data_IF_427393380479
#
_entry.id   IF_427393380479
#
_cell.length_a   1.000
_cell.length_b   1.000
_cell.length_c   1.000
_cell.angle_alpha   90.00
_cell.angle_beta   90.00
_cell.angle_gamma   90.00
#
_symmetry.space_group_name_H-M   'P 1'
#
loop_
_entity.id
_entity.type
_entity.pdbx_description
1 polymer ?
#
# COMPACT_ATOMS: atom_id res chain seq x y z
N UNK A 1 0.75 4.82 24.96
CA UNK A 1 0.50 3.35 25.27
C UNK A 1 -0.96 2.65 25.34
N UNK A 2 -1.83 3.84 26.04
CA UNK A 2 -3.21 3.69 25.74
C UNK A 2 -3.69 2.87 25.02
N UNK A 3 -4.21 3.25 23.66
CA UNK A 3 -3.94 2.93 22.42
C UNK A 3 -4.28 1.47 21.80
N UNK A 4 -3.08 0.61 22.24
CA UNK A 4 -2.76 -0.88 22.17
C UNK A 4 -3.14 -0.98 23.37
N UNK A 5 -3.63 -0.90 24.18
CA UNK A 5 -4.41 -1.20 25.55
C UNK A 5 -5.91 -1.37 25.16
N UNK A 6 -6.36 -0.24 24.07
CA UNK A 6 -7.90 -0.47 24.18
C UNK A 6 -8.11 -1.44 23.15
N UNK A 7 -7.35 -1.30 21.87
CA UNK A 7 -7.16 -1.80 20.55
C UNK A 7 -6.98 -3.45 21.24
N UNK A 8 -6.40 -3.60 22.19
CA UNK A 8 -6.08 -5.04 22.90
C UNK A 8 -7.47 -5.43 23.62
N UNK A 9 -8.48 -5.12 23.97
CA UNK A 9 -9.32 -4.70 25.26
C UNK A 9 -11.11 -5.14 23.90
N UNK A 10 -10.49 -4.15 22.87
CA UNK A 10 -11.59 -4.40 21.93
C UNK A 10 -11.62 -5.73 21.45
N UNK A 11 -10.47 -6.41 20.77
CA UNK A 11 -10.36 -7.88 20.02
C UNK A 11 -10.34 -8.85 21.01
N UNK A 12 -10.35 -8.91 22.36
CA UNK A 12 -10.68 -10.26 23.44
C UNK A 12 -10.79 -10.78 22.98
N UNK A 13 -11.33 -11.36 21.77
CA UNK A 13 -12.20 -12.31 21.90
C UNK A 13 -11.49 -12.93 20.77
N UNK A 14 -10.96 -12.87 19.87
CA UNK A 14 -9.98 -13.70 19.15
C UNK A 14 -8.99 -13.88 19.08
N UNK A 15 -8.28 -15.48 19.53
CA UNK A 15 -7.14 -15.70 20.53
C UNK A 15 -6.09 -15.64 19.15
N UNK A 16 -5.95 -15.33 17.83
CA UNK A 16 -4.72 -15.03 17.42
C UNK A 16 -4.21 -13.60 17.39
N UNK A 17 -5.48 -12.66 18.36
CA UNK A 17 -4.80 -11.26 17.86
C UNK A 17 -4.04 -10.97 19.20
N UNK A 18 -4.50 -11.88 20.69
CA UNK A 18 -3.68 -11.59 21.38
C UNK A 18 -2.40 -12.31 21.31
N UNK A 19 -1.95 -13.11 20.82
CA UNK A 19 0.04 -13.07 19.88
C UNK A 19 0.51 -12.35 19.41
N UNK A 20 0.05 -11.51 18.51
CA UNK A 20 -0.24 -10.50 17.99
C UNK A 20 0.20 -9.30 19.15
N UNK A 21 -0.81 -8.78 19.97
CA UNK A 21 -0.61 -7.76 20.63
C UNK A 21 0.48 -8.04 21.48
N UNK A 22 1.03 -9.24 21.95
CA UNK A 22 1.61 -9.77 22.64
C UNK A 22 3.15 -9.30 22.30
N UNK A 23 3.38 -10.01 21.17
CA UNK A 23 4.52 -9.36 19.80
C UNK A 23 4.33 -8.30 20.04
N UNK A 24 3.76 -7.36 19.79
CA UNK A 24 3.40 -5.99 19.14
C UNK A 24 4.32 -5.15 20.84
N UNK A 25 3.81 -5.70 21.79
CA UNK A 25 4.12 -4.99 23.38
C UNK A 25 5.66 -5.10 23.68
N UNK A 26 5.98 -6.67 23.18
CA UNK A 26 7.11 -7.26 23.54
C UNK A 26 8.40 -6.39 22.57
N UNK A 27 7.83 -5.23 21.50
CA UNK A 27 9.15 -5.15 20.47
C UNK A 27 8.93 -3.17 20.41
N UNK A 28 9.74 -2.82 20.97
CA UNK A 28 9.64 -0.97 20.66
C UNK A 28 9.16 -1.02 19.26
N UNK A 29 10.43 -1.49 18.02
CA UNK A 29 10.62 -1.58 16.86
C UNK A 29 8.96 -1.81 16.45
N UNK A 30 8.01 -3.17 16.88
CA UNK A 30 6.97 -3.67 16.24
C UNK A 30 6.14 -2.72 16.87
N UNK A 31 5.81 -2.07 18.08
CA UNK A 31 5.22 -0.69 18.05
C UNK A 31 5.32 0.32 17.74
N UNK A 32 6.45 1.01 17.10
CA UNK A 32 6.45 1.92 16.31
C UNK A 32 5.81 1.40 14.61
N UNK A 33 6.43 0.48 14.34
CA UNK A 33 5.67 0.21 13.02
C UNK A 33 4.35 0.04 13.20
N UNK A 34 3.55 -0.41 14.52
CA UNK A 34 2.24 -0.51 14.46
C UNK A 34 1.59 0.69 14.53
N UNK A 35 2.67 2.17 14.91
CA UNK A 35 2.51 3.71 15.61
C UNK A 35 2.58 4.05 13.64
N UNK A 36 3.04 3.62 13.06
CA UNK A 36 3.30 3.91 11.80
C UNK A 36 2.43 3.53 10.81
N UNK A 37 1.36 2.17 10.88
CA UNK A 37 0.73 1.69 10.61
C UNK A 37 -1.16 2.45 10.48
N UNK A 38 -0.88 2.66 11.96
CA UNK A 38 -1.92 3.50 12.57
C UNK A 38 -2.32 5.10 11.71
N UNK A 39 -1.24 5.48 11.82
CA UNK A 39 -0.62 6.93 11.13
C UNK A 39 -0.31 7.02 10.01
N UNK A 40 -0.63 6.25 9.15
CA UNK A 40 -0.53 6.37 7.32
C UNK A 40 -2.37 6.56 7.29
N UNK A 41 -1.57 8.19 6.16
CA UNK A 41 -2.63 8.80 5.84
C UNK A 41 -3.73 8.46 5.40
N UNK A 42 -5.25 8.79 5.43
CA UNK A 42 -6.39 8.30 5.26
C UNK A 42 -6.40 8.60 3.48
N UNK A 43 -6.24 7.66 2.79
CA UNK A 43 -6.13 7.83 1.17
C UNK A 43 -6.17 8.64 -0.19
N UNK A 44 -6.09 9.86 0.46
CA UNK A 44 -6.22 11.33 -0.10
C UNK A 44 -4.92 11.89 -0.82
N UNK A 45 -3.82 11.21 -0.02
CA UNK A 45 -2.38 11.38 -0.26
C UNK A 45 -1.80 10.11 -1.18
N UNK A 46 -2.97 9.18 -1.57
CA UNK A 46 -1.91 7.65 -2.56
C UNK A 46 -2.89 7.77 -3.49
N UNK A 47 -3.86 8.81 -3.93
CA UNK A 47 -4.67 8.39 -5.39
C UNK A 47 -3.76 8.15 -5.99
N UNK A 48 -2.56 8.25 -6.58
CA UNK A 48 -1.77 8.37 -7.92
C UNK A 48 -1.39 6.62 -7.70
N UNK A 49 -1.07 5.84 -6.61
CA UNK A 49 -0.26 4.47 -6.06
C UNK A 49 -1.29 3.34 -6.71
N UNK A 50 -3.00 4.38 -5.92
CA UNK A 50 -3.83 3.48 -6.46
C UNK A 50 -4.23 3.74 -7.84
N UNK A 51 -4.40 4.51 -8.31
CA UNK A 51 -5.00 4.47 -10.22
C UNK A 51 -3.48 3.42 -10.93
N UNK A 52 -2.34 3.61 -10.08
CA UNK A 52 -1.06 2.26 -10.54
C UNK A 52 -1.74 0.78 -10.23
N UNK A 53 -2.00 0.45 -9.09
CA UNK A 53 -2.85 -0.65 -8.99
C UNK A 53 -3.97 -1.33 -9.81
N UNK A 54 -5.01 -0.11 -10.23
CA UNK A 54 -5.97 0.23 -11.36
C UNK A 54 -5.49 -0.78 -12.79
N UNK A 55 -4.29 0.14 -13.13
CA UNK A 55 -3.60 -0.04 -14.44
C UNK A 55 -2.72 -1.48 -14.39
N UNK A 56 -2.23 -2.05 -13.12
CA UNK A 56 -1.16 -2.75 -13.31
C UNK A 56 -1.90 -4.16 -13.32
N UNK A 57 -3.10 -4.59 -12.18
CA UNK A 57 -4.02 -5.32 -12.36
C UNK A 57 -4.72 -6.46 -13.52
N UNK A 58 -5.52 -5.43 -14.37
CA UNK A 58 -6.05 -5.79 -15.64
C UNK A 58 -4.75 -6.33 -16.70
N UNK A 59 -3.90 -5.36 -16.44
CA UNK A 59 -2.83 -6.41 -17.77
C UNK A 59 -1.84 -7.09 -16.97
N UNK A 60 -1.58 -7.50 -15.35
CA UNK A 60 -0.79 -8.75 -14.88
C UNK A 60 -1.89 -9.87 -15.10
N UNK A 61 -3.04 -9.94 -14.83
CA UNK A 61 -3.96 -10.81 -15.02
C UNK A 61 -4.89 -11.50 -16.28
N UNK A 62 -4.68 -10.26 -17.47
CA UNK A 62 -5.26 -10.60 -18.75
C UNK A 62 -7.47 -10.02 -18.36
N UNK A 63 -6.73 -9.17 -17.47
CA UNK A 63 -8.82 -9.31 -17.07
C UNK A 63 -9.07 -8.00 -17.33
N UNK A 64 -10.57 -7.40 -17.93
CA UNK A 64 -11.05 -8.52 -18.17
C UNK A 64 -10.72 -9.12 -19.79
N UNK A 65 -9.89 -8.49 -20.85
CA UNK A 65 -8.80 -8.98 -21.64
C UNK A 65 -10.20 -9.54 -22.80
N UNK A 66 -9.65 -10.44 -22.96
CA UNK A 66 -10.79 -12.01 -23.85
C UNK A 66 -11.35 -12.32 -23.36
N UNK A 67 -10.89 -12.59 -22.15
CA UNK A 67 -11.97 -13.62 -21.21
C UNK A 67 -13.36 -13.60 -21.00
N UNK A 68 -14.30 -13.93 -20.81
CA UNK A 68 -15.73 -14.09 -20.52
C UNK A 68 -15.51 -13.48 -19.18
N UNK A 69 -17.03 -13.08 -18.69
CA UNK A 69 -17.15 -12.63 -17.39
C UNK A 69 -17.21 -14.00 -16.48
N UNK A 70 -17.23 -14.94 -16.39
CA UNK A 70 -17.86 -16.48 -15.72
C UNK A 70 -15.85 -16.66 -15.51
N UNK A 71 -15.36 -16.54 -16.79
CA UNK A 71 -13.66 -16.98 -16.40
C UNK A 71 -12.97 -15.51 -15.66
N UNK A 72 -13.22 -14.49 -15.62
CA UNK A 72 -12.73 -13.07 -15.07
C UNK A 72 -13.48 -13.31 -13.40
N UNK A 73 -14.81 -13.97 -13.18
CA UNK A 73 -15.54 -13.92 -11.57
C UNK A 73 -14.28 -15.16 -11.51
N UNK A 74 -14.52 -16.04 -11.58
CA UNK A 74 -13.28 -17.30 -11.05
C UNK A 74 -11.87 -17.22 -11.01
N UNK A 75 -11.54 -16.30 -12.05
CA UNK A 75 -10.21 -15.89 -11.57
C UNK A 75 -9.79 -15.18 -10.70
N UNK A 76 -10.90 -13.98 -10.27
CA UNK A 76 -10.40 -12.94 -8.97
C UNK A 76 -11.05 -13.84 -8.26
N UNK A 77 -12.39 -14.51 -7.92
CA UNK A 77 -12.17 -15.71 -6.87
C UNK A 77 -10.91 -16.48 -6.66
N UNK A 78 -10.21 -17.40 -7.60
CA UNK A 78 -9.13 -17.69 -7.48
C UNK A 78 -8.15 -17.00 -6.57
N UNK A 79 -7.58 -15.57 -7.08
CA UNK A 79 -7.02 -14.68 -6.86
C UNK A 79 -6.89 -14.32 -5.32
N UNK A 80 -8.14 -14.02 -5.16
CA UNK A 80 -8.86 -13.64 -3.79
C UNK A 80 -8.68 -14.63 -2.33
N UNK A 81 -9.05 -16.02 -2.85
CA UNK A 81 -8.81 -17.05 -2.04
C UNK A 81 -7.42 -16.67 -1.19
N UNK A 82 -7.37 -17.05 0.00
CA UNK A 82 -6.27 -16.84 0.95
C UNK A 82 -6.00 -15.96 0.62
N UNK A 83 -6.05 -14.87 -0.49
CA UNK A 83 -4.82 -13.67 -0.80
C UNK A 83 -4.19 -14.21 -1.61
N UNK A 84 -3.98 -15.34 -2.74
CA UNK A 84 -3.15 -15.99 -3.51
C UNK A 84 -2.65 -15.04 -4.20
N UNK A 85 -2.66 -13.30 -4.69
CA UNK A 85 -2.46 -13.06 -5.29
C UNK A 85 -1.06 -11.98 -4.63
N UNK A 86 -1.19 -11.99 -3.34
CA UNK A 86 0.04 -11.82 -3.03
C UNK A 86 1.62 -12.37 -2.76
N UNK A 87 1.38 -13.91 -3.52
CA UNK A 87 2.21 -14.67 -3.31
C UNK A 87 3.18 -14.23 -4.71
N UNK A 88 4.83 -14.66 -4.50
CA UNK A 88 5.25 -14.63 -5.64
C UNK A 88 5.03 -15.68 -6.84
N UNK A 89 5.30 -15.63 -8.16
CA UNK A 89 5.27 -16.89 -9.47
C UNK A 89 3.80 -16.81 -9.64
N UNK A 90 2.92 -16.52 -9.09
CA UNK A 90 1.62 -16.82 -9.75
C UNK A 90 1.54 -16.53 -11.21
N UNK A 91 0.55 -17.96 -11.19
CA UNK A 91 0.61 -18.65 -12.63
C UNK A 91 -1.22 -18.37 -12.44
N UNK A 92 -1.73 -17.62 -13.71
CA UNK A 92 -3.19 -17.81 -13.68
C UNK A 92 -3.60 -18.69 -14.84
N UNK A 93 -2.71 -19.53 -15.62
CA UNK A 93 -3.08 -20.59 -16.26
C UNK A 93 -3.85 -21.93 -15.57
N UNK A 94 -2.13 -22.24 -14.86
CA UNK A 94 -2.12 -23.45 -13.89
C UNK A 94 -2.81 -23.33 -12.60
N UNK A 95 -3.22 -21.95 -12.19
CA UNK A 95 -3.77 -22.18 -10.83
C UNK A 95 -2.66 -22.31 -9.95
N UNK A 96 -1.60 -21.96 -9.76
CA UNK A 96 -0.29 -21.76 -8.57
C UNK A 96 0.48 -20.68 -8.56
N UNK A 97 0.56 -20.75 -7.04
CA UNK A 97 1.30 -19.67 -6.45
C UNK A 97 2.55 -20.51 -5.59
N UNK A 98 3.43 -19.99 -5.15
CA UNK A 98 4.96 -20.02 -4.52
C UNK A 98 4.64 -19.71 -2.79
N UNK A 99 4.28 -20.64 -2.16
CA UNK A 99 4.02 -20.07 -0.90
C UNK A 99 5.31 -19.76 0.04
N UNK A 100 6.76 -19.98 -0.78
CA UNK A 100 8.33 -19.70 0.17
C UNK A 100 8.52 -18.42 -0.28
N UNK A 101 7.56 -17.68 -0.85
CA UNK A 101 7.72 -16.52 -1.41
C UNK A 101 6.49 -15.44 -1.25
N UNK A 102 5.90 -15.34 0.09
CA UNK A 102 5.01 -14.66 0.65
C UNK A 102 5.80 -13.05 0.30
N UNK A 103 4.47 -12.30 -0.24
CA UNK A 103 4.92 -10.87 -0.68
C UNK A 103 5.47 -10.57 -2.10
N UNK A 104 5.90 -11.67 -2.45
CA UNK A 104 6.95 -11.71 -3.83
C UNK A 104 5.82 -10.86 -4.72
N UNK A 105 4.91 -10.24 -4.69
CA UNK A 105 3.93 -10.10 -5.64
C UNK A 105 4.94 -8.94 -6.85
N UNK A 106 5.00 -9.18 -8.31
CA UNK A 106 5.79 -8.29 -8.79
C UNK A 106 4.73 -7.10 -8.57
N UNK A 107 3.32 -6.84 -8.33
CA UNK A 107 2.96 -5.79 -8.43
C UNK A 107 3.56 -4.58 -7.21
N UNK A 108 4.01 -4.96 -6.24
CA UNK A 108 4.61 -4.38 -5.12
C UNK A 108 5.86 -3.52 -6.11
N UNK A 109 7.25 -3.87 -6.79
CA UNK A 109 8.05 -3.66 -7.14
C UNK A 109 7.37 -2.71 -8.36
N UNK A 110 6.30 -3.13 -8.92
CA UNK A 110 6.22 -2.36 -10.08
C UNK A 110 5.59 -0.89 -9.76
N UNK A 111 4.71 -1.15 -9.03
CA UNK A 111 4.11 0.66 -8.12
C UNK A 111 5.13 1.07 -7.53
N UNK A 112 6.04 0.52 -7.03
CA UNK A 112 7.33 1.35 -6.49
C UNK A 112 7.65 2.17 -7.29
N UNK A 113 8.21 1.56 -8.23
CA UNK A 113 9.33 2.01 -9.44
C UNK A 113 8.44 2.93 -9.57
N UNK A 114 7.12 2.54 -10.32
CA UNK A 114 6.67 4.19 -10.93
C UNK A 114 6.05 5.66 -9.90
N UNK A 115 6.08 5.12 -8.81
CA UNK A 115 5.33 6.18 -7.42
C UNK A 115 6.43 6.71 -6.65
N UNK A 116 7.16 6.38 -6.85
CA UNK A 116 8.47 6.33 -6.01
C UNK A 116 9.67 6.51 -6.45
N UNK A 117 9.70 6.13 -7.13
CA UNK A 117 11.09 5.68 -7.67
C UNK A 117 11.51 6.65 -8.89
N UNK A 118 10.47 6.75 -9.53
CA UNK A 118 10.31 7.59 -10.92
C UNK A 118 9.53 8.53 -11.12
N UNK A 119 9.11 8.84 -9.89
CA UNK A 119 8.51 9.98 -9.30
C UNK A 119 9.31 11.27 -9.18
N UNK A 120 9.53 12.12 -9.69
CA UNK A 120 10.58 13.21 -8.60
C UNK A 120 10.10 14.27 -7.90
N UNK A 121 10.53 14.37 -7.00
CA UNK A 121 9.46 15.07 -5.64
C UNK A 121 8.35 15.04 -5.02
N UNK A 122 7.80 14.18 -5.59
CA UNK A 122 6.36 13.74 -5.19
C UNK A 122 5.70 13.57 -4.33
N UNK A 123 4.62 13.45 -3.51
CA UNK A 123 4.06 13.24 -2.59
C UNK A 123 4.61 12.16 -1.89
N UNK A 124 5.36 11.12 -3.05
CA UNK A 124 5.89 10.04 -1.72
C UNK A 124 7.09 10.12 -1.29
N UNK A 125 7.68 11.26 -1.63
CA UNK A 125 8.96 11.31 -1.24
C UNK A 125 9.70 10.92 -0.03
N UNK A 126 9.03 10.86 1.16
CA UNK A 126 9.45 10.22 2.83
C UNK A 126 9.49 8.88 2.62
N UNK A 127 8.61 7.87 1.82
CA UNK A 127 8.84 6.90 1.65
C UNK A 127 9.64 6.44 0.52
N UNK A 128 10.06 7.23 -0.57
CA UNK A 128 11.46 6.94 -0.98
C UNK A 128 12.60 6.93 -0.32
N UNK A 129 12.75 8.10 0.82
CA UNK A 129 13.69 8.25 1.93
C UNK A 129 14.17 7.50 2.52
N UNK A 130 12.61 6.39 3.00
CA UNK A 130 12.81 5.44 3.86
C UNK A 130 13.45 4.32 3.32
N UNK A 131 13.01 4.05 2.49
CA UNK A 131 13.45 3.02 1.63
C UNK A 131 15.22 2.93 1.49
N UNK A 132 15.58 3.94 0.84
CA UNK A 132 16.58 4.47 0.12
C UNK A 132 17.92 4.25 1.54
N UNK A 133 17.02 4.99 2.15
CA UNK A 133 18.07 5.01 4.04
C UNK A 133 18.06 3.60 4.70
N UNK A 134 17.16 2.90 4.73
CA UNK A 134 16.78 1.38 5.42
C UNK A 134 17.73 0.57 4.71
N UNK A 135 17.85 0.47 3.36
CA UNK A 135 17.68 -0.77 2.17
C UNK A 135 16.74 -1.65 2.68
N UNK A 136 15.63 -1.17 2.66
CA UNK A 136 14.69 -2.46 2.85
C UNK A 136 13.14 -1.60 2.41
N UNK A 137 12.98 -2.69 2.26
CA UNK A 137 11.15 -1.48 2.25
C UNK A 137 10.47 -2.34 3.16
N UNK A 138 9.61 -1.27 4.34
CA UNK A 138 8.67 -0.99 4.94
C UNK A 138 7.48 -1.95 5.49
N UNK A 139 7.32 -3.02 5.84
CA UNK A 139 5.89 -3.47 6.21
C UNK A 139 4.69 -2.62 6.15
N UNK A 140 4.70 -1.83 6.42
CA UNK A 140 3.22 -1.04 6.04
C UNK A 140 2.85 -0.44 4.99
N UNK A 141 4.50 0.05 3.94
CA UNK A 141 4.78 -0.43 2.80
C UNK A 141 3.79 -1.29 1.70
N UNK A 142 4.20 -2.29 2.23
CA UNK A 142 4.03 -3.67 1.83
C UNK A 142 2.66 -3.81 1.74
N UNK A 143 1.67 -3.41 3.11
CA UNK A 143 0.13 -3.87 3.09
C UNK A 143 -0.20 -2.78 2.50
N UNK A 144 0.46 -1.67 2.41
CA UNK A 144 -0.58 -0.50 1.62
C UNK A 144 -0.68 -0.74 0.10
N UNK A 145 0.71 -1.41 -0.80
CA UNK A 145 0.55 -1.93 -2.18
C UNK A 145 -0.33 -2.90 -2.47
N UNK A 146 -0.01 -3.82 -1.26
CA UNK A 146 -0.89 -5.25 -0.87
C UNK A 146 -2.59 -4.77 -1.45
N UNK A 147 -3.05 -3.84 -0.30
CA UNK A 147 -4.23 -3.09 0.00
C UNK A 147 -5.04 -2.86 -1.35
N UNK A 148 -4.24 -1.90 -2.26
CA UNK A 148 -4.69 -1.24 -3.62
C UNK A 148 -4.76 -2.47 -4.40
N UNK A 149 -3.80 -2.97 -4.60
CA UNK A 149 -4.20 -4.47 -5.31
C UNK A 149 -5.38 -5.17 -5.37
N UNK A 150 -5.53 -5.47 -3.95
CA UNK A 150 -6.75 -6.34 -4.15
C UNK A 150 -7.84 -5.43 -4.04
N UNK A 151 -8.24 -4.57 -3.53
CA UNK A 151 -9.32 -3.25 -3.82
C UNK A 151 -9.37 -3.27 -5.62
N UNK A 152 -8.54 -3.00 -6.33
CA UNK A 152 -8.29 -3.23 -7.73
C UNK A 152 -8.84 -4.58 -8.51
N UNK A 153 -8.73 -5.55 -7.54
CA UNK A 153 -9.09 -7.06 -7.90
C UNK A 153 -10.37 -7.17 -7.76
N UNK A 154 -10.79 -6.48 -6.45
CA UNK A 154 -12.47 -6.43 -6.44
C UNK A 154 -13.38 -5.99 -7.09
N UNK A 155 -12.76 -4.86 -8.21
CA UNK A 155 -13.12 -3.88 -8.79
C UNK A 155 -13.86 -4.88 -10.17
N UNK A 156 -13.26 -6.31 -10.14
CA UNK A 156 -13.76 -7.03 -11.36
C UNK A 156 -14.58 -8.30 -10.78
N UNK A 157 -14.52 -8.64 -9.12
CA UNK A 157 -14.85 -9.90 -8.81
C UNK A 157 -16.52 -10.07 -8.94
N UNK A 158 -17.14 -9.50 -9.61
CA UNK A 158 -18.73 -9.48 -10.63
C UNK A 158 -18.13 -10.28 -11.70
N UNK A 159 -16.82 -10.55 -12.50
CA UNK A 159 -16.43 -10.44 -13.81
C UNK A 159 -16.92 -9.93 -14.71
N UNK A 160 -17.32 -8.06 -14.23
CA UNK A 160 -17.03 -7.40 -14.86
C UNK A 160 -16.52 -5.93 -14.43
N UNK A 161 -16.04 -5.26 -15.04
CA UNK A 161 -15.28 -3.60 -14.14
C UNK A 161 -16.41 -3.41 -13.96
N UNK A 162 -16.34 -2.93 -12.40
CA UNK A 162 -17.53 -1.87 -11.49
C UNK A 162 -16.35 -0.94 -10.69
N UNK A 163 -16.42 -0.22 -10.78
CA UNK A 163 -15.66 1.29 -10.43
C UNK A 163 -16.41 1.10 -9.02
N UNK A 164 -15.69 0.86 -7.51
CA UNK A 164 -16.00 1.11 -6.09
C UNK A 164 -15.35 2.08 -5.45
N UNK A 165 -15.81 2.71 -4.43
CA UNK A 165 -14.96 3.35 -3.82
C UNK A 165 -13.66 2.77 -3.18
N UNK A 166 -12.66 3.65 -3.14
CA UNK A 166 -11.47 2.44 -1.96
C UNK A 166 -11.82 2.09 -0.73
N UNK A 167 -11.62 1.14 -0.66
CA UNK A 167 -11.69 0.22 0.27
C UNK A 167 -10.26 -0.30 1.30
N UNK A 168 -10.55 -0.37 2.47
CA UNK A 168 -9.17 -0.69 3.18
C UNK A 168 -9.47 -1.81 4.12
N UNK A 169 -10.53 -2.59 3.44
CA UNK A 169 -11.10 -3.63 4.10
C UNK A 169 -9.81 -4.60 4.56
N UNK A 170 -9.12 -4.80 3.75
CA UNK A 170 -8.17 -5.85 3.34
C UNK A 170 -6.88 -5.49 4.41
N UNK A 171 -6.44 -4.64 5.01
CA UNK A 171 -5.12 -3.42 5.51
C UNK A 171 -5.01 -4.30 6.63
N UNK A 172 -6.15 -4.81 7.50
CA UNK A 172 -5.63 -5.69 8.78
C UNK A 172 -5.71 -6.99 8.93
N UNK A 173 -5.80 -7.23 7.96
CA UNK A 173 -5.98 -9.08 7.83
C UNK A 173 -3.83 -8.93 7.25
N UNK A 174 -3.72 -8.51 5.94
CA UNK A 174 -2.50 -8.09 5.52
C UNK A 174 -1.61 -7.83 6.68
N UNK A 175 -1.70 -6.76 7.76
CA UNK A 175 -1.13 -6.76 8.38
C UNK A 175 -0.74 -7.72 9.54
N UNK A 176 -1.95 -8.09 9.75
CA UNK A 176 -1.79 -9.54 11.02
C UNK A 176 -1.13 -10.38 10.60
N UNK A 177 -0.69 -10.76 8.96
CA UNK A 177 -0.17 -11.89 8.52
C UNK A 177 1.40 -11.50 8.20
N UNK A 178 1.82 -10.25 7.93
CA UNK A 178 3.21 -9.81 8.04
C UNK A 178 3.74 -9.46 9.48
N UNK A 179 2.79 -9.33 10.36
CA UNK A 179 3.60 -9.44 11.72
C UNK A 179 3.49 -11.92 12.34
N UNK A 180 2.72 -12.35 11.94
CA UNK A 180 2.23 -13.77 12.15
C UNK A 180 3.48 -14.39 11.46
N UNK A 181 4.00 -14.15 10.14
CA UNK A 181 4.83 -14.17 9.47
C UNK A 181 6.67 -14.34 10.17
N UNK A 182 7.25 -14.96 10.11
CA UNK A 182 8.33 -15.47 10.84
C UNK A 182 9.62 -15.05 10.26
N UNK A 183 9.77 -15.19 8.89
CA UNK A 183 10.76 -15.09 8.76
C UNK A 183 10.93 -13.60 8.01
N UNK A 184 11.29 -12.37 8.25
CA UNK A 184 11.41 -11.07 7.61
C UNK A 184 12.48 -10.94 6.73
N UNK A 185 13.54 -12.15 6.30
CA UNK A 185 14.57 -11.70 5.51
C UNK A 185 13.44 -11.18 4.06
N UNK A 186 12.74 -11.85 3.72
CA UNK A 186 12.40 -11.38 2.72
C UNK A 186 12.01 -10.01 2.71
N UNK A 187 11.62 -9.37 3.23
CA UNK A 187 11.47 -7.79 3.51
C UNK A 187 12.58 -7.45 2.28
N UNK A 188 12.19 -7.52 0.74
CA UNK A 188 13.16 -7.01 0.04
C UNK A 188 14.12 -6.04 -0.02
N UNK A 189 15.51 -6.85 0.21
CA UNK A 189 16.62 -6.35 0.04
C UNK A 189 16.73 -5.50 -1.21
N UNK A 190 16.93 -3.82 -1.13
CA UNK A 190 17.03 -3.08 -2.14
C UNK A 190 18.42 -2.89 -2.47
N UNK A 191 18.71 -3.93 -3.70
CA UNK A 191 20.17 -3.85 -4.00
C UNK A 191 20.77 -2.64 -4.46
N UNK A 192 22.14 -2.19 -4.76
CA UNK A 192 22.91 -1.34 -4.85
C UNK A 192 22.50 -0.78 -6.18
N UNK A 193 22.48 -1.79 -6.94
CA UNK A 193 22.08 -1.81 -8.36
C UNK A 193 20.99 -1.27 -8.81
N UNK A 194 20.21 -1.47 -8.13
CA UNK A 194 18.54 -0.70 -8.27
C UNK A 194 18.69 0.64 -8.35
N UNK A 195 19.43 0.98 -7.03
CA UNK A 195 19.26 2.24 -7.27
C UNK A 195 20.42 3.50 -8.44
N UNK A 196 21.10 3.02 -9.21
CA UNK A 196 22.19 3.66 -10.06
C UNK A 196 21.41 4.48 -11.36
N UNK A 197 20.10 3.97 -10.92
CA UNK A 197 19.74 4.77 -11.97
C UNK A 197 18.58 6.10 -11.70
N UNK A 198 18.64 5.99 -10.19
CA UNK A 198 17.95 7.38 -9.71
C UNK A 198 19.14 8.19 -9.18
N UNK A 199 18.80 9.31 -9.42
CA UNK A 199 19.36 10.83 -8.96
C UNK A 199 19.20 11.24 -7.77
N UNK A 200 19.77 10.80 -6.68
CA UNK A 200 19.26 10.89 -5.52
C UNK A 200 19.28 12.58 -5.21
N UNK A 201 20.40 13.30 -5.82
CA UNK A 201 20.93 14.78 -5.91
C UNK A 201 19.86 15.54 -6.51
N UNK A 202 19.17 15.14 -7.23
CA UNK A 202 18.33 16.13 -8.12
C UNK A 202 17.34 15.69 -7.16
N UNK A 203 16.36 14.55 -6.64
CA UNK A 203 15.56 14.12 -5.83
C UNK A 203 15.37 14.89 -4.15
N UNK A 204 16.54 15.17 -4.12
CA UNK A 204 16.58 16.43 -2.67
C UNK A 204 16.24 17.33 -2.81
N UNK A 205 17.23 18.03 -3.78
CA UNK A 205 17.28 19.40 -4.36
C UNK A 205 15.86 19.79 -4.77
N UNK A 206 14.31 18.94 -5.20
CA UNK A 206 13.57 19.14 -6.00
C UNK A 206 12.69 19.11 -4.83
N UNK A 207 12.32 18.21 -3.42
CA UNK A 207 11.90 18.38 -2.25
C UNK A 207 12.52 19.78 -1.67
N UNK A 208 12.66 20.12 -1.22
CA UNK A 208 13.53 21.72 -0.91
C UNK A 208 12.71 22.49 -2.02
N UNK A 209 12.45 22.83 -3.31
CA UNK A 209 12.31 23.73 -3.39
C UNK A 209 10.89 23.79 -3.84
N UNK A 210 9.82 22.73 -3.53
CA UNK A 210 8.49 22.33 -3.07
C UNK A 210 8.07 22.94 -2.02
N UNK A 211 8.81 22.83 -0.91
CA UNK A 211 8.63 23.10 0.59
C UNK A 211 8.78 24.33 0.34
N UNK A 212 9.04 25.34 -0.40
CA UNK A 212 9.38 26.91 -0.62
C UNK A 212 8.55 27.76 -1.20
N UNK A 213 7.55 26.74 -1.58
CA UNK A 213 6.53 27.23 -3.01
C UNK A 213 4.87 27.21 -2.40
N UNK A 214 4.75 27.19 -1.29
CA UNK A 214 3.20 27.20 -0.94
C UNK A 214 3.03 28.78 -0.72
N UNK A 215 2.48 29.73 -2.02
CA UNK A 215 1.94 31.20 -1.44
C UNK A 215 0.78 30.89 -0.29
N UNK A 216 0.99 31.55 0.80
CA UNK A 216 0.38 31.59 2.14
C UNK A 216 -1.30 32.13 1.32
N UNK A 217 -2.78 32.13 1.15
CA UNK A 217 -3.89 32.74 0.45
C UNK A 217 -3.45 34.28 1.33
N UNK A 218 -3.40 35.02 0.64
CA UNK A 218 -3.70 36.51 0.84
C UNK A 218 -5.02 36.55 1.30
N UNK A 219 -4.99 37.30 2.97
CA UNK A 219 -6.32 37.82 3.47
C UNK A 219 -7.26 38.66 2.89
N UNK A 220 -8.27 38.48 1.83
CA UNK A 220 -8.92 39.59 0.99
C UNK A 220 -9.97 39.80 2.31
N UNK A 221 -10.32 41.44 2.85
CA UNK A 221 -10.99 41.95 3.99
C UNK A 221 -12.79 41.22 3.12
N UNK A 222 -13.68 41.47 3.97
CA UNK A 222 -14.74 41.19 3.85
C UNK A 222 -15.50 42.72 3.30
N UNK A 223 -16.37 42.14 2.28
CA UNK A 223 -17.12 43.32 1.56
C UNK A 223 -18.54 43.47 2.54
N UNK A 224 -18.22 44.64 2.64
CA UNK A 224 -19.57 45.52 3.27
C UNK A 224 -20.49 45.71 2.12
N UNK A 225 -21.48 44.33 2.34
CA UNK A 225 -22.87 45.05 1.74
C UNK A 225 -23.60 46.34 2.42
N UNK A 226 -24.07 46.97 1.25
CA UNK A 226 -25.15 48.66 1.81
C UNK A 226 -26.34 47.78 2.27
N UNK A 227 -26.96 48.54 3.52
CA UNK A 227 -28.26 48.26 3.62
C UNK A 227 -28.69 49.36 2.69
N UNK A 228 -30.02 48.59 2.59
CA UNK A 228 -31.16 49.37 1.31
C UNK A 228 -32.22 49.72 2.25
N UNK A 229 -32.32 51.25 2.14
CA UNK A 229 -33.22 51.96 3.06
C UNK A 229 -34.99 51.50 2.41
#
# INVERSE_FOLDING_TARGET
MEILQELANEYKGEGDMIDVFTRVLASVDTQQELVSFLAMPEVGSSLTVWQKAREWVPTRFGIPGKMKSTEVKELVAWLMQDGHYKYGEVNIQNKTYNTQLPFGCEGIAHILRLEVFATKGGANIEIFREIVNARTIAPTTIVLMLTFIEHALHEYSEGVYRHVEFSDTARSRLYKLILTQSNKEFLLDVEADDLTEVDIKGLESNAVATRGASPLPSSSPPRSSPIRA
#
